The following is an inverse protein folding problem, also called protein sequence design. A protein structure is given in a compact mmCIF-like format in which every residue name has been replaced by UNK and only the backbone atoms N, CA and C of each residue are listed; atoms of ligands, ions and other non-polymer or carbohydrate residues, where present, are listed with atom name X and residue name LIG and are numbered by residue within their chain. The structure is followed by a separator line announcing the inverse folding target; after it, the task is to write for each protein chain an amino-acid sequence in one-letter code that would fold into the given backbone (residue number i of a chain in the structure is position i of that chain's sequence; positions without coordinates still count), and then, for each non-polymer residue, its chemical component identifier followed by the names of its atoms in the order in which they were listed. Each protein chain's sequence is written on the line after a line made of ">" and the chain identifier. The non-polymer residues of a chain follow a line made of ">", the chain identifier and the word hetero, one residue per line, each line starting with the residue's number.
data_IF_796906222009
#
_entry.id   IF_796906222009
#
_cell.length_a   1.000
_cell.length_b   1.000
_cell.length_c   1.000
_cell.angle_alpha   90.00
_cell.angle_beta   90.00
_cell.angle_gamma   90.00
#
_symmetry.space_group_name_H-M   'P 1'
#
loop_
_entity.id
_entity.type
_entity.pdbx_description
1 polymer ?
#
# COMPACT_ATOMS: atom_id res chain seq x y z
N UNK A 1 10.66 5.07 11.35
CA UNK A 1 9.87 4.07 10.38
C UNK A 1 9.75 2.48 11.26
N UNK A 2 8.56 1.91 11.13
CA UNK A 2 8.59 0.54 11.52
C UNK A 2 8.61 -0.54 10.25
N UNK A 3 9.42 -1.32 10.19
CA UNK A 3 9.46 -2.64 8.92
C UNK A 3 9.31 -3.69 9.92
N UNK A 4 8.34 -4.84 8.99
CA UNK A 4 8.12 -5.90 9.80
C UNK A 4 8.25 -7.18 8.54
N UNK A 5 9.35 -8.06 8.81
CA UNK A 5 9.30 -8.89 7.54
C UNK A 5 8.20 -10.65 7.97
N UNK A 6 7.51 -10.86 6.78
CA UNK A 6 6.72 -11.79 7.23
C UNK A 6 6.68 -12.71 5.64
N UNK A 7 6.01 -14.01 6.13
CA UNK A 7 5.81 -14.75 5.27
C UNK A 7 5.12 -14.29 4.50
N UNK A 8 4.55 -14.32 3.02
CA UNK A 8 4.11 -14.39 2.34
C UNK A 8 2.42 -14.32 2.68
N UNK A 9 2.36 -15.93 3.26
CA UNK A 9 0.62 -16.05 3.46
C UNK A 9 0.42 -15.27 4.84
N UNK A 10 1.10 -15.16 5.75
CA UNK A 10 0.58 -13.90 6.80
C UNK A 10 0.36 -12.57 6.47
N UNK A 11 1.06 -12.22 5.30
CA UNK A 11 1.12 -10.49 4.75
C UNK A 11 -0.33 -10.08 5.47
N UNK A 12 -1.26 -10.86 5.11
CA UNK A 12 -2.51 -10.00 4.83
C UNK A 12 -2.95 -9.75 6.28
N UNK A 13 -2.66 -10.80 7.07
CA UNK A 13 -3.26 -10.80 8.87
C UNK A 13 -2.05 -10.11 9.95
N UNK A 14 -1.24 -9.93 9.49
CA UNK A 14 -0.07 -9.04 9.83
C UNK A 14 -0.29 -7.35 9.76
N UNK A 15 -0.83 -7.19 8.53
CA UNK A 15 -1.28 -5.63 7.97
C UNK A 15 -2.46 -6.10 8.56
N UNK A 16 -3.49 -6.89 8.79
CA UNK A 16 -4.94 -6.37 9.06
C UNK A 16 -4.76 -6.30 10.95
N UNK A 17 -3.82 -6.29 11.36
CA UNK A 17 -3.53 -6.46 12.94
C UNK A 17 -2.79 -4.66 13.71
N UNK A 18 -2.02 -4.52 12.07
CA UNK A 18 -1.50 -2.94 12.39
C UNK A 18 -2.23 -1.68 12.25
N UNK A 19 -3.44 -2.33 10.85
CA UNK A 19 -4.21 -1.39 10.93
C UNK A 19 -5.44 -1.24 12.06
N UNK A 20 -5.85 -2.59 12.48
CA UNK A 20 -6.69 -2.63 13.97
C UNK A 20 -6.27 -1.87 14.90
N UNK A 21 -5.05 -1.92 15.34
CA UNK A 21 -4.20 -1.09 16.21
C UNK A 21 -4.17 0.10 15.63
N UNK A 22 -4.04 0.48 14.45
CA UNK A 22 -4.34 1.78 14.23
C UNK A 22 -5.32 2.53 14.81
N UNK A 23 -6.15 2.22 14.17
CA UNK A 23 -8.13 2.23 14.08
C UNK A 23 -8.67 2.41 15.71
N UNK A 24 -7.94 1.39 16.92
CA UNK A 24 -8.12 1.12 17.98
C UNK A 24 -7.97 2.53 18.62
N UNK A 25 -6.38 2.49 18.65
CA UNK A 25 -5.50 4.04 18.93
C UNK A 25 -6.51 5.60 18.97
N UNK A 26 -6.74 5.34 17.47
CA UNK A 26 -7.25 6.49 16.81
C UNK A 26 -9.27 6.98 17.60
N UNK A 27 -9.62 5.43 17.97
CA UNK A 27 -11.09 5.49 18.17
C UNK A 27 -11.06 6.45 19.64
N UNK A 28 -10.00 5.32 20.43
CA UNK A 28 -9.50 5.74 21.61
C UNK A 28 -9.39 7.17 22.28
N UNK A 29 -8.73 7.61 20.97
CA UNK A 29 -8.14 9.35 21.76
C UNK A 29 -9.03 10.02 20.97
N UNK A 30 -9.51 10.02 20.11
CA UNK A 30 -10.68 10.75 19.40
C UNK A 30 -12.09 9.93 19.21
N UNK A 31 -13.04 9.15 19.43
CA UNK A 31 -14.27 8.58 19.37
C UNK A 31 -14.55 8.11 17.73
N UNK A 32 -13.71 8.63 16.93
CA UNK A 32 -13.78 8.16 15.78
C UNK A 32 -12.21 7.74 14.87
N UNK A 33 -12.50 7.02 13.83
CA UNK A 33 -10.97 6.60 13.24
C UNK A 33 -12.00 6.84 11.40
N UNK A 34 -10.62 6.95 10.62
CA UNK A 34 -10.45 7.37 9.31
C UNK A 34 -9.48 6.43 8.64
N UNK A 35 -9.79 5.25 7.56
CA UNK A 35 -8.84 4.63 7.02
C UNK A 35 -9.13 5.16 5.55
N UNK A 36 -7.81 5.33 4.50
CA UNK A 36 -7.41 5.03 3.32
C UNK A 36 -7.27 3.88 2.71
N UNK A 37 -7.58 3.06 2.21
CA UNK A 37 -7.11 1.37 1.61
C UNK A 37 -6.68 1.52 -0.30
N UNK A 38 -5.50 1.65 -0.27
CA UNK A 38 -5.76 0.87 -1.75
C UNK A 38 -6.01 -0.55 -2.42
N UNK A 39 -6.37 -0.68 -3.39
CA UNK A 39 -6.40 -1.69 -4.21
C UNK A 39 -5.73 -2.76 -4.26
N UNK A 40 -5.95 -4.08 -5.37
CA UNK A 40 -4.78 -4.80 -5.67
C UNK A 40 -5.07 -6.68 -5.18
N UNK A 41 -4.45 -6.99 -5.62
CA UNK A 41 -4.66 -8.78 -5.61
C UNK A 41 -4.06 -9.26 -4.29
N UNK A 42 -2.93 -8.44 -3.73
CA UNK A 42 -2.07 -8.58 -2.40
C UNK A 42 -3.24 -8.40 -1.11
N UNK A 43 -3.94 -7.03 -0.91
CA UNK A 43 -4.49 -6.50 0.04
C UNK A 43 -6.52 -7.32 0.31
N UNK A 44 -6.54 -8.38 -0.41
CA UNK A 44 -7.77 -8.66 -0.34
C UNK A 44 -7.71 -9.65 0.45
N UNK A 45 -6.89 -10.26 1.13
CA UNK A 45 -6.34 -11.50 2.63
C UNK A 45 -6.83 -9.86 3.72
N UNK A 46 -6.17 -9.21 3.40
CA UNK A 46 -5.62 -8.58 4.57
C UNK A 46 -7.40 -7.76 4.77
N UNK A 47 -7.58 -7.34 3.65
CA UNK A 47 -9.57 -6.66 3.77
C UNK A 47 -10.43 -7.84 4.60
N UNK A 48 -10.32 -8.97 4.30
CA UNK A 48 -11.39 -9.98 5.33
C UNK A 48 -10.63 -9.96 6.69
N UNK A 49 -9.34 -10.44 6.73
CA UNK A 49 -9.00 -10.58 8.05
C UNK A 49 -9.20 -9.34 8.89
N UNK A 50 -9.23 -8.03 8.04
CA UNK A 50 -9.52 -6.65 9.07
C UNK A 50 -11.03 -6.33 9.29
N UNK A 51 -11.70 -7.04 8.65
CA UNK A 51 -13.13 -6.82 8.73
C UNK A 51 -13.78 -7.94 9.96
N UNK A 52 -12.81 -9.15 9.99
CA UNK A 52 -13.04 -10.04 11.44
C UNK A 52 -12.62 -9.22 12.96
N UNK A 53 -12.06 -8.20 13.00
CA UNK A 53 -11.78 -7.41 14.34
C UNK A 53 -13.11 -6.80 14.62
N UNK A 54 -12.97 -7.41 16.08
CA UNK A 54 -14.24 -6.74 16.86
C UNK A 54 -13.55 -5.11 17.09
N UNK A 55 -13.84 -4.48 16.33
CA UNK A 55 -13.54 -2.44 16.39
C UNK A 55 -15.31 -2.16 16.36
N UNK A 56 -15.37 -0.93 16.70
CA UNK A 56 -16.45 -0.25 16.73
C UNK A 56 -16.54 0.42 14.85
N UNK A 57 -17.09 -0.27 14.42
CA UNK A 57 -16.87 -0.02 13.15
C UNK A 57 -17.84 0.96 12.47
N UNK A 58 -19.05 1.80 13.38
CA UNK A 58 -20.09 2.47 12.99
C UNK A 58 -19.35 3.93 13.16
N UNK A 59 -18.50 3.99 13.50
CA UNK A 59 -17.70 5.12 13.85
C UNK A 59 -16.11 5.30 12.86
N UNK A 60 -16.24 4.66 11.87
CA UNK A 60 -14.44 4.19 11.39
C UNK A 60 -15.65 4.53 9.57
N UNK A 61 -14.74 5.82 9.21
CA UNK A 61 -14.66 6.00 7.73
C UNK A 61 -13.59 5.53 6.95
N UNK A 62 -14.20 4.75 6.04
CA UNK A 62 -13.27 3.85 5.08
C UNK A 62 -12.96 4.31 3.74
N UNK A 63 -12.28 5.05 3.25
CA UNK A 63 -11.76 6.17 1.84
C UNK A 63 -11.11 5.13 1.16
N UNK A 64 -11.10 5.15 -0.37
CA UNK A 64 -10.49 4.49 -1.22
C UNK A 64 -9.00 5.60 -1.62
N UNK A 65 -7.95 5.02 -1.62
CA UNK A 65 -6.89 6.03 -1.90
C UNK A 65 -6.31 5.81 -3.62
N UNK A 66 -7.03 4.89 -4.11
CA UNK A 66 -6.72 5.10 -5.78
C UNK A 66 -8.20 4.11 -6.38
N UNK A 67 -8.14 4.98 -7.63
CA UNK A 67 -9.49 3.89 -7.87
C UNK A 67 -9.07 3.74 -9.61
N UNK A 68 -9.97 2.90 -10.38
CA UNK A 68 -10.06 2.82 -11.82
C UNK A 68 -11.52 3.40 -12.13
N UNK A 69 -11.07 4.21 -13.09
CA UNK A 69 -12.01 4.83 -13.99
C UNK A 69 -13.08 3.69 -14.71
N UNK A 70 -13.98 3.16 -14.21
CA UNK A 70 -14.48 1.96 -15.05
C UNK A 70 -16.36 2.14 -14.51
N UNK A 71 -16.73 1.71 -15.08
CA UNK A 71 -18.27 1.02 -14.94
C UNK A 71 -18.58 0.31 -13.60
N UNK A 72 -20.17 0.61 -13.06
CA UNK A 72 -19.96 -0.29 -11.80
C UNK A 72 -20.29 -1.68 -12.19
N UNK A 73 -19.47 -2.51 -11.00
CA UNK A 73 -19.50 -3.98 -11.36
C UNK A 73 -18.10 -4.21 -12.19
N UNK A 74 -17.12 -3.50 -13.20
CA UNK A 74 -16.03 -4.00 -13.61
C UNK A 74 -15.47 -4.68 -12.52
N UNK A 75 -15.05 -5.62 -13.00
CA UNK A 75 -13.79 -6.61 -12.14
C UNK A 75 -12.41 -5.44 -11.86
N UNK A 76 -11.87 -4.76 -12.39
CA UNK A 76 -11.38 -3.70 -12.39
C UNK A 76 -10.93 -2.89 -10.96
N UNK A 77 -12.34 -2.67 -10.52
CA UNK A 77 -12.70 -1.43 -9.75
C UNK A 77 -12.34 -2.47 -8.28
N UNK A 78 -11.35 -1.68 -7.61
CA UNK A 78 -11.18 -2.03 -6.52
C UNK A 78 -12.59 -1.47 -5.41
N UNK A 79 -13.33 -0.86 -5.66
CA UNK A 79 -14.31 -0.86 -4.65
C UNK A 79 -14.85 -2.51 -4.36
N UNK A 80 -15.20 -2.84 -4.99
CA UNK A 80 -15.44 -4.48 -4.77
C UNK A 80 -14.97 -5.23 -3.86
N UNK A 81 -13.68 -5.03 -3.82
CA UNK A 81 -12.85 -5.98 -2.77
C UNK A 81 -12.73 -5.12 -1.22
N UNK A 82 -12.72 -3.98 -1.37
CA UNK A 82 -12.78 -2.81 -0.13
C UNK A 82 -13.96 -2.86 0.57
N UNK A 83 -15.24 -2.87 -0.09
CA UNK A 83 -16.73 -2.70 0.38
C UNK A 83 -16.99 -4.28 1.50
N UNK A 84 -16.14 -5.40 1.46
CA UNK A 84 -16.32 -5.92 2.64
C UNK A 84 -15.72 -5.36 4.19
N UNK A 85 -15.32 -4.28 4.23
CA UNK A 85 -15.09 -3.54 5.26
C UNK A 85 -16.29 -3.21 5.90
N UNK A 86 -16.68 -3.37 7.44
CA UNK A 86 -17.88 -3.07 7.83
C UNK A 86 -17.80 -0.85 7.89
N UNK A 87 -16.64 -0.49 7.81
CA UNK A 87 -17.33 1.26 8.14
C UNK A 87 -18.08 1.33 7.41
N UNK A 88 -18.35 2.74 7.49
CA UNK A 88 -18.62 3.84 6.47
C UNK A 88 -18.13 3.70 5.30
N UNK A 89 -17.97 3.49 4.41
CA UNK A 89 -17.43 3.48 2.86
C UNK A 89 -17.98 4.54 2.14
N UNK A 90 -16.78 5.08 1.45
CA UNK A 90 -16.38 6.36 1.08
C UNK A 90 -15.71 6.04 -0.28
N UNK A 91 -16.27 5.60 -1.11
CA UNK A 91 -16.19 5.21 -2.91
C UNK A 91 -15.31 6.22 -3.44
N UNK A 92 -14.83 6.36 -4.23
CA UNK A 92 -14.38 7.70 -5.41
C UNK A 92 -15.24 7.72 -6.41
N UNK A 93 -16.10 8.65 -7.21
CA UNK A 93 -17.23 8.60 -7.66
C UNK A 93 -16.51 8.12 -9.14
N UNK A 94 -16.01 6.97 -9.98
CA UNK A 94 -14.95 7.47 -11.00
C UNK A 94 -16.37 6.86 -12.66
N UNK A 95 -17.34 6.25 -11.72
CA UNK A 95 -18.83 6.58 -12.98
C UNK A 95 -19.17 7.70 -13.17
N UNK A 96 -19.12 8.90 -13.14
CA UNK A 96 -19.07 10.28 -12.71
C UNK A 96 -18.77 10.75 -14.84
N UNK A 97 -19.44 11.06 -15.48
CA UNK A 97 -18.80 11.70 -17.01
C UNK A 97 -17.68 13.25 -16.98
N UNK A 98 -18.02 13.55 -15.96
CA UNK A 98 -16.42 14.49 -15.16
C UNK A 98 -15.81 13.86 -14.26
N UNK A 99 -14.62 13.27 -14.38
CA UNK A 99 -13.89 12.53 -13.80
C UNK A 99 -13.07 14.13 -12.77
N UNK A 100 -13.10 15.17 -12.90
CA UNK A 100 -12.28 16.18 -12.31
C UNK A 100 -13.29 16.47 -11.85
N UNK A 101 -14.59 16.86 -11.73
CA UNK A 101 -15.32 17.61 -10.75
C UNK A 101 -16.05 16.49 -9.65
N UNK A 102 -15.65 14.95 -10.04
CA UNK A 102 -15.52 13.99 -9.05
C UNK A 102 -14.64 14.12 -8.12
N UNK A 103 -13.39 14.30 -8.99
CA UNK A 103 -12.16 13.98 -8.04
C UNK A 103 -12.37 15.28 -6.80
N UNK A 104 -12.68 16.57 -7.18
CA UNK A 104 -12.86 17.72 -6.18
C UNK A 104 -13.95 17.91 -5.24
N UNK A 105 -15.09 16.81 -5.43
CA UNK A 105 -15.71 16.58 -4.57
C UNK A 105 -15.63 15.52 -3.48
N UNK A 106 -14.66 14.61 -3.85
CA UNK A 106 -13.52 13.19 -3.15
C UNK A 106 -12.73 14.26 -2.26
N UNK A 107 -12.13 15.28 -2.77
CA UNK A 107 -11.13 15.78 -1.95
C UNK A 107 -12.30 16.89 -1.13
N UNK A 108 -12.97 16.96 -1.31
CA UNK A 108 -14.19 17.95 -0.68
C UNK A 108 -14.47 17.16 0.67
N UNK A 109 -14.50 15.54 0.74
CA UNK A 109 -14.81 15.33 1.72
C UNK A 109 -13.74 14.16 2.17
N UNK A 110 -12.79 14.33 2.50
CA UNK A 110 -11.55 14.20 2.69
C UNK A 110 -11.26 14.78 4.28
N UNK A 111 -11.19 14.12 5.42
CA UNK A 111 -10.46 14.90 6.41
C UNK A 111 -9.33 15.10 6.44
N UNK A 112 -9.12 16.40 7.26
CA UNK A 112 -7.39 16.56 7.50
C UNK A 112 -6.38 15.90 7.44
N UNK A 113 -6.28 14.78 8.31
CA UNK A 113 -5.73 14.14 8.40
C UNK A 113 -6.25 12.56 8.46
N UNK A 114 -5.61 11.65 7.75
CA UNK A 114 -6.21 10.02 7.94
C UNK A 114 -5.08 9.55 9.07
N UNK A 115 -6.01 8.91 9.67
CA UNK A 115 -5.52 7.84 10.70
C UNK A 115 -4.52 6.81 10.59
N UNK A 116 -5.11 6.04 9.91
CA UNK A 116 -4.31 5.11 8.35
C UNK A 116 -4.38 5.24 7.33
N UNK A 117 -3.27 5.23 6.53
CA UNK A 117 -3.51 4.70 5.48
C UNK A 117 -2.60 3.15 4.70
N UNK A 118 -3.60 2.57 4.30
CA UNK A 118 -2.89 1.41 3.73
C UNK A 118 -2.42 1.87 2.45
N UNK A 119 -1.00 1.34 1.57
CA UNK A 119 -0.60 1.51 0.84
C UNK A 119 -0.29 0.30 -0.79
N UNK A 120 -0.66 -0.28 -1.81
CA UNK A 120 0.22 -1.01 -2.34
C UNK A 120 1.13 -0.73 -2.73
N UNK A 121 2.20 -1.58 -3.07
CA UNK A 121 3.45 -1.39 -4.01
C UNK A 121 3.15 -2.29 -5.41
N UNK A 122 3.78 -1.54 -6.02
CA UNK A 122 3.39 -2.27 -8.15
C UNK A 122 4.61 -2.81 -8.19
N UNK A 123 4.89 -3.54 -9.09
CA UNK A 123 5.74 -3.88 -10.35
C UNK A 123 6.82 -2.71 -10.57
N UNK A 124 6.35 -1.91 -10.73
CA UNK A 124 6.94 -0.90 -11.11
C UNK A 124 7.73 -0.03 -10.02
N UNK A 125 6.99 -0.10 -9.03
CA UNK A 125 7.36 0.86 -8.14
C UNK A 125 6.52 1.73 -7.36
N UNK A 126 5.05 1.87 -8.45
CA UNK A 126 4.29 2.92 -8.05
C UNK A 126 3.59 2.57 -6.77
N UNK A 127 2.69 3.70 -6.18
CA UNK A 127 1.70 3.09 -5.32
C UNK A 127 0.24 4.13 -5.71
N UNK A 128 -0.85 3.83 -4.96
CA UNK A 128 -1.66 4.72 -5.31
C UNK A 128 -2.06 4.61 -6.82
N UNK A 129 -2.40 5.44 -7.79
CA UNK A 129 -1.77 6.12 -8.80
C UNK A 129 -0.99 7.09 -9.08
N UNK A 130 0.21 7.41 -7.93
CA UNK A 130 1.21 7.80 -8.53
C UNK A 130 2.17 6.97 -9.11
N UNK A 131 1.69 7.20 -10.83
CA UNK A 131 2.74 5.97 -11.62
C UNK A 131 3.87 7.33 -12.27
N UNK A 132 5.01 6.35 -12.23
CA UNK A 132 6.18 6.85 -12.78
C UNK A 132 6.16 7.75 -14.02
N UNK A 133 6.25 8.35 -14.14
CA UNK A 133 6.12 9.66 -15.51
C UNK A 133 4.90 10.37 -15.72
N UNK A 134 3.74 9.75 -14.70
CA UNK A 134 2.51 10.68 -15.38
C UNK A 134 2.84 11.86 -14.19
N UNK A 135 2.23 13.28 -14.76
CA UNK A 135 2.07 14.37 -14.13
C UNK A 135 1.34 14.61 -12.55
N UNK A 136 0.61 14.02 -12.35
CA UNK A 136 0.50 13.35 -10.96
C UNK A 136 1.27 13.51 -9.57
N UNK A 137 1.82 12.21 -10.26
CA UNK A 137 3.04 11.82 -9.59
C UNK A 137 3.87 13.40 -8.68
N UNK A 138 4.18 14.34 -9.71
CA UNK A 138 4.67 15.84 -9.15
C UNK A 138 3.57 16.69 -8.42
N UNK A 139 2.39 16.51 -8.18
CA UNK A 139 1.14 17.10 -7.80
C UNK A 139 1.39 17.60 -6.48
N UNK A 140 1.65 18.97 -6.55
CA UNK A 140 1.58 19.99 -4.64
C UNK A 140 1.06 20.24 -4.30
N UNK A 141 -0.19 20.41 -5.05
CA UNK A 141 -1.09 21.33 -4.79
C UNK A 141 -2.72 20.69 -4.96
N UNK A 142 -2.89 19.84 -5.81
CA UNK A 142 -4.15 18.69 -5.19
C UNK A 142 -4.26 17.77 -4.41
N UNK A 143 -5.26 17.72 -3.92
CA UNK A 143 -5.59 16.64 -3.10
C UNK A 143 -6.02 14.56 -3.49
N UNK A 144 -6.77 15.39 -4.44
CA UNK A 144 -6.80 14.19 -5.46
C UNK A 144 -6.96 14.74 -6.59
N UNK A 145 -6.20 13.57 -8.16
CA UNK A 145 -5.99 14.07 -9.26
C UNK A 145 -6.62 12.80 -10.14
N UNK A 146 -6.45 12.93 -11.10
CA UNK A 146 -7.21 12.01 -12.55
C UNK A 146 -5.67 11.74 -13.06
N UNK A 147 -5.87 10.52 -13.50
CA UNK A 147 -4.39 10.58 -14.16
C UNK A 147 -4.52 10.04 -15.37
N UNK A 148 -3.49 10.24 -16.55
CA UNK A 148 -3.64 9.63 -17.69
C UNK A 148 -3.76 7.90 -17.80
N UNK A 149 -3.65 7.34 -18.73
CA UNK A 149 -4.66 6.01 -19.02
C UNK A 149 -3.18 5.29 -18.34
N UNK A 150 -3.08 4.21 -17.66
CA UNK A 150 -2.34 2.95 -17.14
C UNK A 150 -3.16 1.94 -17.27
N UNK A 151 -2.25 0.81 -18.16
CA UNK A 151 -2.63 -0.75 -18.04
C UNK A 151 -4.15 -0.57 -18.91
N UNK A 152 -4.59 0.37 -19.87
CA UNK A 152 -5.62 0.91 -20.29
C UNK A 152 -6.58 1.35 -19.70
N UNK A 153 -6.73 1.97 -18.57
CA UNK A 153 -7.57 2.88 -17.44
C UNK A 153 -6.85 4.11 -16.99
N UNK A 154 -7.55 5.15 -17.36
CA UNK A 154 -7.53 6.02 -16.09
C UNK A 154 -8.00 5.94 -14.81
N UNK A 155 -7.51 6.90 -14.03
CA UNK A 155 -7.66 6.37 -12.57
C UNK A 155 -7.45 7.57 -11.93
N UNK A 156 -8.43 7.30 -10.43
CA UNK A 156 -8.75 8.92 -9.48
C UNK A 156 -7.23 8.34 -8.75
N UNK A 157 -6.81 9.15 -7.94
CA UNK A 157 -6.33 9.01 -6.74
C UNK A 157 -5.99 10.04 -5.60
N UNK A 158 -5.81 9.62 -4.52
CA UNK A 158 -4.89 10.70 -3.30
C UNK A 158 -3.39 11.02 -3.95
N UNK A 159 -3.26 12.00 -4.22
CA UNK A 159 -1.78 12.42 -3.98
C UNK A 159 -0.77 13.18 -3.08
N UNK A 160 0.04 13.58 -3.24
CA UNK A 160 1.45 13.29 -2.09
C UNK A 160 0.59 14.58 -0.75
N UNK A 161 0.22 15.46 -1.30
CA UNK A 161 0.05 16.29 0.07
C UNK A 161 -1.24 15.69 1.23
N UNK A 162 -2.15 14.83 0.60
CA UNK A 162 -2.24 13.57 1.45
C UNK A 162 -2.22 12.38 1.68
N UNK A 163 -1.04 12.47 1.31
CA UNK A 163 -0.43 10.76 2.29
C UNK A 163 0.55 11.42 3.24
N UNK A 164 1.54 12.67 2.65
CA UNK A 164 2.43 13.15 3.64
C UNK A 164 1.36 13.72 4.67
N UNK A 165 0.37 14.24 5.25
CA UNK A 165 -0.55 14.37 6.08
C UNK A 165 -0.93 13.25 6.68
N UNK A 166 -1.12 12.49 6.66
CA UNK A 166 -1.71 10.66 7.33
C UNK A 166 -0.70 10.70 8.38
N UNK A 167 -1.42 10.11 9.51
CA UNK A 167 -1.08 9.80 10.87
C UNK A 167 -0.09 8.54 11.15
N UNK A 168 -0.47 7.76 9.87
CA UNK A 168 0.10 6.47 10.20
C UNK A 168 0.13 6.09 8.66
N UNK A 169 1.56 5.76 7.84
CA UNK A 169 0.95 4.65 6.49
C UNK A 169 1.82 3.57 6.64
N UNK A 170 0.41 2.72 6.24
CA UNK A 170 0.96 1.02 6.28
C UNK A 170 1.26 1.03 4.70
N UNK A 171 2.74 0.50 4.55
CA UNK A 171 3.19 0.12 3.10
C UNK A 171 2.85 -1.65 3.09
N UNK A 172 2.39 -1.99 2.26
CA UNK A 172 2.50 -3.54 1.94
C UNK A 172 3.40 -4.04 0.61
N UNK A 173 4.34 -4.55 1.06
CA UNK A 173 5.02 -4.94 -0.16
C UNK A 173 4.77 -6.10 -0.30
N UNK A 174 4.65 -7.44 -1.31
CA UNK A 174 4.38 -8.80 -1.21
C UNK A 174 5.66 -8.78 -2.03
N UNK A 175 7.17 -9.66 -1.91
CA UNK A 175 7.71 -9.88 -2.44
C UNK A 175 7.73 -11.37 -2.88
N UNK A 176 7.18 -11.65 -4.00
CA UNK A 176 6.56 -13.05 -4.49
C UNK A 176 7.70 -13.51 -5.00
N UNK A 177 8.68 -13.58 -5.68
CA UNK A 177 10.10 -13.71 -5.74
C UNK A 177 11.12 -13.30 -6.35
N UNK A 178 12.31 -13.13 -5.79
CA UNK A 178 13.15 -12.89 -6.09
C UNK A 178 14.12 -13.42 -6.53
N UNK A 179 14.27 -13.71 -7.91
CA UNK A 179 14.00 -15.31 -8.76
C UNK A 179 15.07 -15.88 -8.15
N UNK A 180 14.36 -17.13 -7.83
CA UNK A 180 15.46 -18.47 -7.88
C UNK A 180 16.15 -18.53 -8.90
N UNK A 181 17.33 -18.53 -8.82
CA UNK A 181 18.33 -19.27 -9.72
C UNK A 181 17.62 -20.76 -10.04
N UNK A 182 17.35 -20.94 -10.99
CA UNK A 182 16.91 -22.69 -11.12
C UNK A 182 18.25 -23.20 -11.46
N UNK A 183 18.47 -24.17 -9.47
CA UNK A 183 19.72 -24.77 -9.80
C UNK A 183 20.01 -26.16 -10.84
N UNK A 184 20.50 -25.81 -11.86
CA UNK A 184 20.43 -27.41 -12.62
C UNK A 184 20.73 -28.53 -11.72
N UNK A 185 20.33 -29.79 -11.22
CA UNK A 185 20.83 -30.87 -10.79
C UNK A 185 21.97 -31.01 -10.48
N UNK A 186 22.50 -31.00 -9.68
CA UNK A 186 23.21 -32.06 -9.14
C UNK A 186 24.04 -32.28 -7.31
N UNK A 187 23.42 -33.40 -6.95
CA UNK A 187 23.59 -34.36 -5.78
C UNK A 187 24.64 -33.35 -4.57
N UNK A 188 24.00 -34.39 -3.52
CA UNK A 188 24.12 -34.21 -2.38
C UNK A 188 25.15 -34.05 -2.10
N UNK A 189 25.81 -33.23 -0.78
CA UNK A 189 26.98 -33.61 0.16
C UNK A 189 26.52 -32.71 1.07
N UNK A 190 26.39 -32.74 2.70
CA UNK A 190 26.42 -32.01 4.08
C UNK A 190 27.74 -30.99 3.62
N UNK A 191 27.02 -29.89 3.73
CA UNK A 191 28.26 -28.68 3.93
C UNK A 191 28.26 -28.07 4.93
N UNK A 192 29.24 -28.30 5.69
CA UNK A 192 29.89 -27.33 6.91
C UNK A 192 30.15 -26.34 5.96
N UNK A 193 29.53 -24.96 7.34
CA UNK A 193 28.98 -23.71 7.06
C UNK A 193 30.98 -23.19 6.91
N UNK A 194 31.41 -22.48 5.86
CA UNK A 194 32.58 -22.02 6.53
C UNK A 194 32.57 -20.38 5.99
N UNK A 195 32.83 -19.75 7.38
CA UNK A 195 32.29 -18.33 7.55
C UNK A 195 33.76 -17.36 6.73
N UNK A 196 34.24 -18.03 5.97
CA UNK A 196 35.05 -17.44 5.36
C UNK A 196 34.78 -17.70 3.50
N UNK A 197 33.95 -18.24 3.79
CA UNK A 197 33.19 -18.54 2.01
C UNK A 197 32.11 -17.10 1.91
N UNK A 198 32.51 -16.45 0.57
CA UNK A 198 31.66 -15.49 -0.03
C UNK A 198 30.73 -15.86 -0.46
N UNK A 199 29.23 -15.71 -0.22
CA UNK A 199 27.78 -16.82 0.12
C UNK A 199 27.76 -16.38 -1.94
N UNK A 200 28.08 -17.51 -2.55
CA UNK A 200 27.46 -17.52 -3.99
C UNK A 200 26.38 -16.70 -4.10
N UNK A 201 25.29 -16.95 -3.00
CA UNK A 201 23.71 -16.91 -3.53
C UNK A 201 23.45 -15.50 -2.26
N UNK A 202 22.97 -14.28 -2.23
CA UNK A 202 22.09 -13.55 -1.39
C UNK A 202 21.13 -13.86 -1.52
N UNK A 203 20.12 -14.05 -0.12
CA UNK A 203 18.97 -14.37 0.13
C UNK A 203 18.36 -12.44 -0.11
N UNK A 204 17.49 -12.06 -1.97
CA UNK A 204 17.36 -10.74 -1.65
C UNK A 204 16.44 -10.12 -0.28
N UNK A 205 15.62 -10.91 0.34
CA UNK A 205 14.95 -10.68 1.20
C UNK A 205 15.72 -10.13 2.71
N UNK A 206 17.25 -10.72 2.90
CA UNK A 206 18.44 -10.19 3.82
C UNK A 206 19.13 -9.61 3.34
N UNK A 207 19.09 -9.06 1.92
CA UNK A 207 20.08 -7.61 1.62
C UNK A 207 18.55 -6.43 1.76
N UNK A 208 17.42 -7.00 1.29
CA UNK A 208 16.34 -6.06 1.83
C UNK A 208 16.41 -5.35 3.03
N UNK A 209 16.75 -6.29 4.31
CA UNK A 209 16.67 -6.20 5.38
C UNK A 209 18.14 -5.79 6.13
N UNK A 210 18.83 -5.81 5.49
CA UNK A 210 19.95 -5.02 5.80
C UNK A 210 20.39 -3.64 5.37
N UNK A 211 19.74 -3.25 4.25
CA UNK A 211 19.73 -2.27 3.52
C UNK A 211 18.80 -1.02 4.58
N UNK A 212 17.98 -1.25 4.60
CA UNK A 212 16.89 -0.92 5.06
C UNK A 212 17.32 -0.89 6.78
N UNK A 213 18.07 -2.13 7.23
CA UNK A 213 18.53 -1.55 8.77
C UNK A 213 19.93 -0.41 8.69
N UNK A 214 20.91 -0.39 7.59
CA UNK A 214 22.13 0.53 7.60
C UNK A 214 21.00 1.56 6.89
N UNK A 215 20.05 2.32 6.74
CA UNK A 215 19.88 3.53 6.41
C UNK A 215 19.23 4.03 7.50
N UNK A 216 19.23 5.60 7.85
CA UNK A 216 18.37 6.54 8.35
C UNK A 216 17.19 6.58 8.59
N UNK A 217 16.29 5.35 8.34
CA UNK A 217 14.91 5.12 8.07
C UNK A 217 13.98 5.52 8.89
N UNK A 218 14.66 5.80 10.20
CA UNK A 218 13.92 6.53 11.20
C UNK A 218 13.57 7.88 10.99
N UNK A 219 14.30 8.35 10.40
CA UNK A 219 14.14 10.21 9.66
C UNK A 219 13.96 10.70 8.42
N UNK A 220 13.55 9.22 8.02
CA UNK A 220 12.47 9.28 6.65
C UNK A 220 10.88 10.00 7.18
N UNK A 221 10.48 10.67 6.17
CA UNK A 221 9.17 11.38 6.04
C UNK A 221 8.28 9.63 5.58
N UNK A 222 7.25 9.30 5.94
CA UNK A 222 6.30 8.23 5.02
C UNK A 222 6.50 8.04 3.85
N UNK A 223 6.64 9.31 2.65
CA UNK A 223 6.69 9.16 1.29
C UNK A 223 7.92 8.96 1.25
N UNK A 224 9.67 9.52 1.99
CA UNK A 224 10.52 9.12 1.09
C UNK A 224 11.09 7.34 1.56
N UNK A 225 10.19 7.25 2.85
CA UNK A 225 10.92 6.03 3.14
C UNK A 225 10.01 4.50 2.10
N UNK A 226 9.14 5.53 1.50
CA UNK A 226 8.02 4.94 0.02
C UNK A 226 9.51 4.59 -0.64
N UNK A 227 9.97 6.09 -1.41
CA UNK A 227 10.72 6.62 -2.40
C UNK A 227 11.63 5.24 -2.15
N UNK A 228 12.30 5.31 -0.97
CA UNK A 228 13.20 4.64 -0.80
C UNK A 228 12.63 2.60 -1.07
N UNK A 229 12.24 1.86 -0.74
CA UNK A 229 11.34 1.05 -1.02
C UNK A 229 11.28 0.68 -2.65
N UNK A 230 11.00 1.96 -3.36
CA UNK A 230 10.86 2.18 -4.59
C UNK A 230 12.31 2.31 -5.31
N UNK A 231 12.59 2.94 -5.16
CA UNK A 231 14.26 2.55 -5.44
C UNK A 231 15.03 1.36 -5.78
N UNK A 232 14.62 0.71 -4.54
CA UNK A 232 15.31 -0.72 -4.02
C UNK A 232 14.61 -1.59 -5.03
N UNK A 233 13.22 -1.63 -5.74
CA UNK A 233 12.87 -2.56 -6.54
C UNK A 233 13.22 -2.39 -8.20
N UNK A 234 13.68 -1.13 -8.53
CA UNK A 234 14.55 -0.54 -9.61
C UNK A 234 15.69 -1.41 -9.66
N UNK A 235 16.15 -1.88 -8.33
CA UNK A 235 18.04 -2.07 -8.57
C UNK A 235 17.60 -3.85 -8.45
N UNK A 236 16.61 -4.23 -8.28
CA UNK A 236 16.70 -5.64 -7.45
C UNK A 236 15.47 -6.65 -8.64
#
# INVERSE_FOLDING_TARGET
>A
MRIRVVSAHLLGAAAADEVAGALRRAIGARGAATLAVSGGKTPAPMFSALAAFDLPWDVVDVFQVDERIAPAGDPARNATAQAVLPGRFHPMPVEDPDPAAAAARYAASLPDAFDCIHLGLGDDGHTASLLPGDPVLDEEKLTVAVTGVYQGRARMTLTRPVLDRARQLLGELAVQHVGQPRISRNRKSDRVVDDNQLPLFLDPAQELFKALSSSQIDKLTPIQAFDLLRQWHEKF
#
